data_IF_540395626799
#
_entry.id   IF_540395626799
#
_cell.length_a   1.000
_cell.length_b   1.000
_cell.length_c   1.000
_cell.angle_alpha   90.00
_cell.angle_beta   90.00
_cell.angle_gamma   90.00
#
_symmetry.space_group_name_H-M   'P 1'
#
loop_
_entity.id
_entity.type
_entity.pdbx_description
1 polymer ?
#
# COMPACT_ATOMS: atom_id res chain seq x y z
N UNK A 1 9.30 -12.44 -20.41
CA UNK A 1 8.03 -12.39 -19.42
C UNK A 1 8.89 -11.48 -18.55
N UNK A 2 8.44 -10.02 -18.66
CA UNK A 2 9.37 -8.83 -17.93
C UNK A 2 8.11 -8.60 -16.97
N UNK A 3 7.90 -8.87 -15.92
CA UNK A 3 7.16 -8.11 -14.69
C UNK A 3 7.35 -6.48 -14.80
N UNK A 4 6.46 -6.02 -15.24
CA UNK A 4 6.95 -4.65 -15.27
C UNK A 4 6.57 -4.24 -13.95
N UNK A 5 8.30 -3.45 -13.06
CA UNK A 5 8.16 -2.96 -11.71
C UNK A 5 7.49 -1.97 -11.94
N UNK A 6 6.23 -1.57 -13.00
CA UNK A 6 5.52 -0.22 -12.64
C UNK A 6 4.42 -0.87 -12.27
N UNK A 7 3.75 -2.73 -12.29
CA UNK A 7 2.23 -2.77 -12.51
C UNK A 7 2.03 -3.17 -10.56
N UNK A 8 3.06 -2.82 -9.85
CA UNK A 8 2.84 -2.84 -8.43
C UNK A 8 2.50 -1.93 -7.64
N UNK A 9 1.39 -2.12 -6.89
CA UNK A 9 0.65 -0.91 -6.29
C UNK A 9 0.44 -1.34 -4.60
N UNK A 10 1.18 -0.06 -3.90
CA UNK A 10 0.19 -0.81 -2.25
C UNK A 10 -0.83 -0.31 -1.75
N UNK A 11 -1.71 -0.14 -1.01
CA UNK A 11 -2.15 0.88 -0.57
C UNK A 11 -1.73 1.50 0.47
N UNK A 12 -1.52 2.98 0.63
CA UNK A 12 -1.34 3.80 1.87
C UNK A 12 -2.09 4.63 2.36
N UNK A 13 -1.52 4.87 3.11
CA UNK A 13 -3.14 5.51 4.21
C UNK A 13 -1.87 6.72 5.38
N UNK A 14 -1.82 8.29 5.18
CA UNK A 14 -0.96 9.02 5.42
C UNK A 14 -1.37 8.85 7.09
N UNK A 15 -2.36 8.59 7.66
CA UNK A 15 -3.23 8.76 8.47
C UNK A 15 -2.62 7.82 9.69
N UNK A 16 -2.90 6.35 8.81
CA UNK A 16 -2.18 5.46 9.31
C UNK A 16 -0.84 5.27 9.40
N UNK A 17 0.04 6.14 8.46
CA UNK A 17 1.34 5.97 8.50
C UNK A 17 1.46 6.90 9.86
N UNK A 18 0.64 8.05 10.09
CA UNK A 18 1.20 9.27 11.36
C UNK A 18 0.76 8.56 13.16
N UNK A 19 -0.35 7.46 12.75
CA UNK A 19 -0.49 6.86 14.14
C UNK A 19 -0.14 5.52 14.65
N UNK A 20 0.50 5.22 13.48
CA UNK A 20 1.04 3.72 13.52
C UNK A 20 2.41 3.48 13.50
N UNK A 21 3.45 4.58 13.88
CA UNK A 21 5.05 4.28 13.34
C UNK A 21 5.81 4.04 12.49
N UNK A 22 5.01 4.86 11.25
CA UNK A 22 5.33 4.69 9.68
C UNK A 22 4.68 3.35 8.98
N UNK A 23 3.82 2.56 10.21
CA UNK A 23 2.83 1.43 9.74
C UNK A 23 1.44 1.84 8.67
N UNK A 24 1.94 3.05 7.81
CA UNK A 24 0.98 3.51 6.68
C UNK A 24 0.60 2.23 5.76
N UNK A 25 0.95 1.08 5.19
CA UNK A 25 0.99 0.51 4.32
C UNK A 25 0.17 -0.61 4.58
N UNK A 26 -1.03 -1.10 3.62
CA UNK A 26 -1.79 -2.56 4.04
C UNK A 26 -0.95 -4.10 3.53
N UNK A 27 -1.51 -4.73 4.28
CA UNK A 27 -0.90 -5.92 3.93
C UNK A 27 -2.22 -6.95 4.43
N UNK A 28 -2.57 -7.88 3.30
CA UNK A 28 -3.49 -8.51 3.59
C UNK A 28 -3.39 -9.67 4.49
N UNK A 29 -2.54 -9.96 4.95
CA UNK A 29 -2.14 -11.07 6.06
C UNK A 29 -2.11 -10.16 7.67
N UNK A 30 -1.46 -8.98 7.64
CA UNK A 30 -1.22 -8.43 9.03
C UNK A 30 -2.17 -6.99 9.20
N UNK A 31 -2.66 -6.71 8.30
CA UNK A 31 -3.12 -5.33 8.11
C UNK A 31 -2.36 -4.23 7.92
N UNK A 32 -2.11 -2.88 8.92
CA UNK A 32 -1.30 -2.10 8.83
C UNK A 32 -0.08 -2.08 8.92
N UNK A 33 0.73 -1.97 8.03
CA UNK A 33 2.50 -2.34 8.76
C UNK A 33 2.89 -1.43 7.69
N UNK A 34 4.62 -1.58 8.27
CA UNK A 34 5.64 -0.28 7.37
C UNK A 34 5.77 -1.09 5.97
N UNK A 35 6.26 -0.48 5.23
CA UNK A 35 6.42 -0.82 3.72
C UNK A 35 7.24 -2.15 3.47
N UNK A 36 8.23 -2.51 4.29
CA UNK A 36 9.05 -3.96 4.23
C UNK A 36 8.22 -4.53 4.36
N UNK A 37 6.71 -4.72 4.65
CA UNK A 37 5.69 -5.92 4.76
C UNK A 37 4.60 -5.35 4.32
N UNK A 38 4.71 -4.36 3.27
CA UNK A 38 3.29 -3.92 2.50
C UNK A 38 3.37 -5.12 1.73
N UNK A 39 1.85 -5.30 1.55
CA UNK A 39 1.51 -6.38 0.24
C UNK A 39 1.37 -5.38 -1.74
N UNK A 40 2.36 -5.94 -1.99
CA UNK A 40 1.90 -5.62 -3.59
C UNK A 40 0.55 -6.28 -4.20
N UNK A 41 0.02 -5.01 -4.59
CA UNK A 41 -1.30 -5.76 -5.57
C UNK A 41 -0.91 -5.17 -6.85
N UNK A 42 -1.34 -6.46 -8.01
CA UNK A 42 -1.16 -6.14 -9.33
C UNK A 42 -2.26 -4.51 -9.94
N UNK A 43 -2.40 -4.05 -11.00
CA UNK A 43 -2.86 -3.11 -11.43
C UNK A 43 -4.33 -3.96 -11.65
N UNK A 44 -4.63 -5.10 -12.33
CA UNK A 44 -6.08 -5.86 -12.07
C UNK A 44 -6.39 -6.05 -10.87
N UNK A 45 -5.85 -6.27 -10.03
CA UNK A 45 -6.04 -6.59 -8.25
C UNK A 45 -6.63 -5.02 -7.82
N UNK A 46 -6.38 -4.16 -7.65
CA UNK A 46 -6.69 -2.76 -7.52
C UNK A 46 -7.85 -2.40 -7.81
N UNK A 47 -8.35 -2.96 -9.14
CA UNK A 47 -9.53 -2.46 -9.60
C UNK A 47 -10.79 -3.62 -9.02
N UNK A 48 -10.09 -4.48 -8.49
CA UNK A 48 -11.37 -5.74 -8.06
C UNK A 48 -11.36 -5.71 -6.40
N UNK A 49 -10.16 -5.16 -5.75
CA UNK A 49 -10.13 -5.21 -4.81
C UNK A 49 -10.80 -3.99 -4.09
N UNK A 50 -11.37 -4.41 -2.82
CA UNK A 50 -11.70 -3.29 -1.72
C UNK A 50 -10.91 -2.93 -1.02
N UNK A 51 -10.49 -1.14 -0.88
CA UNK A 51 -9.85 -0.59 -0.11
C UNK A 51 -9.93 -0.74 1.42
N UNK A 52 -8.86 -1.06 1.96
CA UNK A 52 -9.34 -1.70 3.43
C UNK A 52 -9.82 -0.48 4.51
N UNK A 53 -10.49 -0.50 5.40
CA UNK A 53 -10.70 0.44 5.83
C UNK A 53 -9.49 1.22 6.71
N UNK A 54 -9.07 2.25 6.28
CA UNK A 54 -8.57 3.07 6.96
C UNK A 54 -8.92 3.94 8.48
N UNK A 55 -8.71 4.33 9.54
CA UNK A 55 -9.18 5.38 10.30
C UNK A 55 -9.74 6.57 10.10
N UNK A 56 -8.92 6.87 8.58
CA UNK A 56 -9.22 8.40 8.42
C UNK A 56 -9.74 8.19 6.59
N UNK A 57 -10.75 6.99 6.59
CA UNK A 57 -10.55 6.45 5.31
C UNK A 57 -10.04 6.75 4.26
N UNK A 58 -9.05 7.54 3.94
CA UNK A 58 -7.84 7.98 3.10
C UNK A 58 -6.61 7.00 2.46
N UNK A 59 -7.08 5.51 2.57
CA UNK A 59 -6.33 4.47 1.82
C UNK A 59 -6.67 4.56 0.12
N UNK A 60 -5.23 4.84 -0.28
CA UNK A 60 -5.18 4.79 -1.62
C UNK A 60 -4.49 3.94 -2.17
N UNK A 61 -4.19 3.62 -3.11
CA UNK A 61 -3.40 2.62 -3.90
C UNK A 61 -2.80 3.68 -4.42
N UNK A 62 -1.04 3.42 -4.37
CA UNK A 62 -0.41 4.11 -4.56
C UNK A 62 0.96 3.21 -5.67
N UNK A 63 1.78 3.35 -6.40
CA UNK A 63 2.36 2.79 -7.17
C UNK A 63 3.69 2.29 -6.22
N UNK A 64 4.10 1.20 -6.19
CA UNK A 64 5.19 0.66 -5.00
C UNK A 64 6.39 1.66 -5.87
N UNK A 65 6.94 2.11 -6.96
CA UNK A 65 8.25 2.68 -6.91
C UNK A 65 8.04 4.13 -6.28
N UNK A 66 6.76 4.39 -6.29
CA UNK A 66 6.72 5.41 -5.80
C UNK A 66 6.72 5.63 -3.66
N UNK A 67 6.20 4.99 -3.33
CA UNK A 67 6.14 4.55 -2.31
C UNK A 67 7.20 4.29 -1.67
N UNK A 68 8.20 3.28 -2.37
CA UNK A 68 9.69 3.15 -2.01
C UNK A 68 10.54 4.66 -2.21
N UNK A 69 10.19 5.23 -3.01
CA UNK A 69 10.61 6.59 -3.34
C UNK A 69 10.81 7.76 -2.19
N UNK A 70 9.58 7.80 -1.45
CA UNK A 70 9.07 8.88 -0.82
C UNK A 70 9.05 8.26 0.91
N UNK A 71 9.63 6.98 1.21
CA UNK A 71 8.78 6.60 2.46
C UNK A 71 9.88 5.40 2.56
N UNK A 72 10.96 4.53 1.62
CA UNK A 72 11.93 3.87 1.68
C UNK A 72 13.65 4.32 1.97
#
# INVERSE_FOLDING_TARGET
>A
MTSKAGDCWVVYSPNESAIGDSAGFWSNEFGWVPFDQATCFSAEETGSLQLPISTGGDARFVPWQEARRHYG
#
